data_IF_449662237026
#
_entry.id   IF_449662237026
#
_cell.length_a   1.000
_cell.length_b   1.000
_cell.length_c   1.000
_cell.angle_alpha   90.00
_cell.angle_beta   90.00
_cell.angle_gamma   90.00
#
_symmetry.space_group_name_H-M   'P 1'
#
loop_
_entity.id
_entity.type
_entity.pdbx_description
1 polymer ?
#
# COMPACT_ATOMS: atom_id res chain seq x y z
N UNK A 1 33.73 12.24 -10.87
CA UNK A 1 32.30 13.37 -10.93
C UNK A 1 31.48 12.02 -10.55
N UNK A 2 30.97 11.96 -8.86
CA UNK A 2 30.05 11.93 -9.05
C UNK A 2 29.19 12.90 -7.84
N UNK A 3 28.49 14.24 -7.88
CA UNK A 3 28.21 15.06 -6.92
C UNK A 3 27.02 15.97 -6.90
N UNK A 4 26.24 15.42 -7.93
CA UNK A 4 25.66 16.34 -8.42
C UNK A 4 23.98 15.97 -8.40
N UNK A 5 23.63 14.56 -7.87
CA UNK A 5 22.60 13.78 -7.75
C UNK A 5 22.30 14.03 -6.69
N UNK A 6 22.91 14.08 -5.15
CA UNK A 6 22.79 13.70 -3.51
C UNK A 6 22.35 15.39 -3.48
N UNK A 7 22.47 16.22 -4.14
CA UNK A 7 22.12 17.71 -3.53
C UNK A 7 20.90 18.40 -3.58
N UNK A 8 20.23 17.65 -4.73
CA UNK A 8 18.33 17.65 -5.29
C UNK A 8 17.49 17.31 -4.18
N UNK A 9 17.99 15.61 -3.40
CA UNK A 9 16.95 15.31 -2.45
C UNK A 9 17.53 16.50 -1.36
N UNK A 10 18.13 16.12 -0.92
CA UNK A 10 18.93 17.07 0.49
C UNK A 10 18.28 18.66 0.58
N UNK A 11 17.64 19.72 -0.34
CA UNK A 11 17.72 20.28 -0.97
C UNK A 11 15.85 20.61 -0.27
N UNK A 12 15.26 19.26 -1.04
CA UNK A 12 13.82 19.38 -1.55
C UNK A 12 13.22 18.73 0.89
N UNK A 13 13.67 18.27 1.00
CA UNK A 13 14.19 18.15 2.30
C UNK A 13 13.71 19.08 3.70
N UNK A 14 15.09 19.96 3.03
CA UNK A 14 15.61 21.30 3.86
C UNK A 14 13.96 22.44 3.76
N UNK A 15 13.68 22.35 2.46
CA UNK A 15 12.81 23.17 1.76
C UNK A 15 11.61 22.92 2.43
N UNK A 16 11.32 21.54 2.77
CA UNK A 16 10.00 20.88 3.23
C UNK A 16 10.35 21.18 4.99
N UNK A 17 11.34 21.34 5.22
CA UNK A 17 11.08 21.27 6.89
C UNK A 17 11.14 22.84 7.13
N UNK A 18 11.50 23.82 6.65
CA UNK A 18 11.14 24.91 6.63
C UNK A 18 9.36 25.44 6.01
N UNK A 19 8.60 24.64 5.51
CA UNK A 19 7.27 24.74 5.44
C UNK A 19 6.58 24.98 6.39
N UNK A 20 6.88 23.85 7.48
CA UNK A 20 6.20 23.27 8.60
C UNK A 20 5.99 24.18 9.33
N UNK A 21 6.55 25.51 9.80
CA UNK A 21 6.38 26.42 10.81
C UNK A 21 5.17 27.51 10.34
N UNK A 22 4.05 27.02 9.83
CA UNK A 22 2.72 27.83 9.88
C UNK A 22 1.47 27.38 9.81
N UNK A 23 0.96 26.98 10.90
CA UNK A 23 -0.53 26.73 10.76
C UNK A 23 -1.93 27.35 9.91
N UNK A 24 -1.33 27.19 8.64
CA UNK A 24 -2.64 27.68 7.83
C UNK A 24 -2.84 27.14 6.93
N UNK A 25 -4.19 26.37 7.07
CA UNK A 25 -4.93 25.52 5.22
C UNK A 25 -4.48 25.24 4.99
N UNK A 26 -4.07 23.95 4.90
CA UNK A 26 -3.59 22.77 3.66
C UNK A 26 -4.72 22.86 2.85
N UNK A 27 -4.64 23.29 1.70
CA UNK A 27 -5.28 23.17 0.48
C UNK A 27 -4.46 21.80 0.05
N UNK A 28 -4.81 20.74 -0.12
CA UNK A 28 -4.40 19.48 -0.62
C UNK A 28 -3.51 19.87 -2.64
N UNK A 29 -2.51 20.71 -1.74
CA UNK A 29 -1.64 20.51 -3.48
C UNK A 29 -1.10 19.40 -3.62
N UNK A 30 -2.24 19.17 -4.99
CA UNK A 30 -1.87 17.81 -5.43
C UNK A 30 -0.12 18.21 -6.76
N UNK A 31 0.64 17.64 -5.93
CA UNK A 31 2.24 17.38 -6.10
C UNK A 31 1.98 17.03 -7.56
N UNK A 32 2.24 17.64 -8.42
CA UNK A 32 2.30 17.09 -10.08
C UNK A 32 3.79 16.53 -10.06
N UNK A 33 4.05 15.24 -9.27
CA UNK A 33 5.13 14.47 -9.91
C UNK A 33 5.35 14.19 -10.81
N UNK A 34 6.65 14.02 -11.95
CA UNK A 34 6.28 13.27 -13.15
C UNK A 34 6.25 11.41 -12.33
N UNK A 35 5.57 10.74 -13.48
CA UNK A 35 5.46 9.39 -13.06
C UNK A 35 6.68 8.47 -12.46
N UNK A 36 6.42 7.95 -11.50
CA UNK A 36 8.18 7.39 -11.01
C UNK A 36 7.73 5.94 -11.60
N UNK A 37 8.79 5.54 -11.77
CA UNK A 37 8.80 3.71 -13.05
C UNK A 37 8.31 2.72 -11.52
N UNK A 38 8.07 1.57 -11.61
CA UNK A 38 7.64 0.57 -10.46
C UNK A 38 9.76 0.80 -9.88
N UNK A 39 10.77 0.30 -10.83
CA UNK A 39 11.73 0.36 -10.50
C UNK A 39 13.09 1.48 -9.49
N UNK A 40 12.31 2.81 -9.89
CA UNK A 40 12.38 3.85 -9.26
C UNK A 40 11.54 4.12 -8.27
N UNK A 41 10.67 3.66 -8.25
CA UNK A 41 9.38 3.76 -6.61
C UNK A 41 10.30 2.75 -5.83
N UNK A 42 10.82 1.42 -5.96
CA UNK A 42 11.46 0.50 -5.19
C UNK A 42 13.02 1.05 -4.80
N UNK A 43 13.19 2.09 -5.55
CA UNK A 43 14.79 2.56 -4.82
C UNK A 43 14.25 4.13 -4.15
N UNK A 44 13.07 4.30 -4.17
CA UNK A 44 12.85 5.71 -3.08
C UNK A 44 12.59 5.45 -2.38
N UNK A 45 13.01 6.41 -1.07
CA UNK A 45 12.27 5.93 0.47
C UNK A 45 11.13 6.02 0.58
N UNK A 46 10.08 6.25 -0.31
CA UNK A 46 8.52 5.84 -0.10
C UNK A 46 7.90 4.66 0.54
N UNK A 47 9.19 3.49 -0.09
CA UNK A 47 9.27 2.34 -0.18
C UNK A 47 9.79 1.39 0.97
N UNK A 48 11.08 1.97 0.82
CA UNK A 48 12.19 1.18 1.45
C UNK A 48 12.64 2.02 2.74
N UNK A 49 12.76 1.64 3.96
CA UNK A 49 13.21 1.34 5.22
C UNK A 49 13.28 0.02 5.80
N UNK A 50 13.83 -1.08 4.52
CA UNK A 50 13.92 -2.10 5.45
C UNK A 50 15.62 -2.31 5.06
N UNK A 51 16.38 -1.57 6.99
CA UNK A 51 17.33 -1.98 7.31
C UNK A 51 17.03 -2.94 7.61
N UNK A 52 17.33 -3.99 6.98
CA UNK A 52 17.63 -5.58 7.35
C UNK A 52 18.88 -5.86 7.99
N UNK A 53 18.92 -5.16 9.77
CA UNK A 53 19.62 -5.55 10.58
C UNK A 53 18.69 -7.30 10.62
N UNK A 54 19.35 -8.11 10.91
CA UNK A 54 19.10 -9.60 10.31
C UNK A 54 18.18 -9.92 11.71
N UNK A 55 17.12 -9.57 11.82
CA UNK A 55 15.96 -10.03 12.56
C UNK A 55 16.07 -11.26 12.19
N UNK A 56 16.31 -12.44 13.57
CA UNK A 56 16.07 -13.70 13.22
C UNK A 56 14.39 -14.05 12.95
N UNK A 57 14.31 -15.25 12.55
CA UNK A 57 12.73 -15.30 11.68
C UNK A 57 12.16 -15.79 13.12
N UNK A 58 10.67 -14.45 13.08
CA UNK A 58 10.18 -14.93 14.01
C UNK A 58 9.36 -16.11 14.26
N UNK A 59 9.64 -16.71 15.59
CA UNK A 59 9.59 -18.13 16.23
C UNK A 59 7.75 -18.13 15.80
N UNK A 60 7.66 -19.31 15.19
CA UNK A 60 6.32 -20.16 14.33
C UNK A 60 5.15 -19.74 16.04
N UNK A 61 4.49 -19.03 16.24
CA UNK A 61 3.40 -18.64 17.15
C UNK A 61 3.66 -17.07 17.61
N UNK A 62 4.25 -16.36 17.18
CA UNK A 62 4.08 -14.41 17.49
C UNK A 62 3.10 -14.38 16.72
N UNK A 63 2.16 -14.62 17.44
CA UNK A 63 0.66 -13.87 17.11
C UNK A 63 1.23 -12.43 16.95
N UNK A 64 1.13 -11.40 15.92
CA UNK A 64 1.15 -9.94 15.97
C UNK A 64 -0.29 -9.61 16.16
N UNK A 65 -0.21 -10.18 18.05
CA UNK A 65 -1.44 -9.05 18.80
C UNK A 65 -1.46 -7.87 18.11
N UNK A 66 -2.40 -7.19 17.86
CA UNK A 66 -2.87 -5.93 17.98
C UNK A 66 -3.72 -5.55 16.53
N UNK A 67 -4.76 -5.59 16.28
CA UNK A 67 -5.76 -5.33 16.18
C UNK A 67 -6.22 -3.80 16.39
N UNK A 68 -5.12 -3.25 16.85
CA UNK A 68 -5.33 -1.15 16.58
C UNK A 68 -6.34 -1.02 15.58
N UNK A 69 -7.75 -0.44 16.42
CA UNK A 69 -8.80 0.07 15.19
C UNK A 69 -7.93 1.24 14.32
N UNK A 70 -8.19 1.80 13.12
CA UNK A 70 -7.44 2.50 12.20
C UNK A 70 -6.26 2.35 12.26
N UNK A 71 -5.35 1.26 11.15
CA UNK A 71 -3.90 1.12 11.57
C UNK A 71 -3.51 1.72 10.45
N UNK A 72 -4.64 2.31 9.27
CA UNK A 72 -4.09 2.92 8.26
C UNK A 72 -4.92 4.07 8.64
N UNK A 73 -5.21 5.43 9.15
CA UNK A 73 -5.71 6.20 8.91
C UNK A 73 -6.02 7.33 8.01
N UNK A 74 -4.65 7.39 6.58
CA UNK A 74 -4.63 7.80 5.69
C UNK A 74 -5.42 6.89 4.58
N UNK A 75 -5.30 5.74 4.81
CA UNK A 75 -5.80 5.26 3.80
C UNK A 75 -7.81 4.98 4.37
N UNK A 76 -7.71 4.48 5.11
CA UNK A 76 -9.58 5.09 5.97
C UNK A 76 -10.22 6.21 5.53
N UNK A 77 -9.40 7.54 5.17
CA UNK A 77 -10.15 8.77 4.96
C UNK A 77 -9.68 8.93 3.12
N UNK A 78 -9.06 8.23 3.04
CA UNK A 78 -8.66 8.13 1.29
C UNK A 78 -9.94 7.03 0.89
N UNK A 79 -10.43 6.12 1.47
CA UNK A 79 -11.17 4.95 1.06
C UNK A 79 -12.61 5.76 1.10
N UNK A 80 -12.87 6.53 2.18
CA UNK A 80 -14.00 7.00 2.48
C UNK A 80 -14.19 8.30 2.01
N UNK A 81 -13.27 8.92 1.39
CA UNK A 81 -13.89 9.90 0.28
C UNK A 81 -14.08 9.91 -0.59
N UNK A 82 -13.74 8.70 -1.64
CA UNK A 82 -13.32 8.12 -2.57
C UNK A 82 -14.35 6.76 -2.75
N UNK A 83 -15.10 6.45 -1.99
CA UNK A 83 -16.32 5.44 -2.16
C UNK A 83 -17.12 5.46 -3.36
N UNK A 84 -17.62 6.26 -3.86
CA UNK A 84 -18.24 6.53 -5.22
C UNK A 84 -17.58 5.99 -5.91
N UNK A 85 -16.42 5.95 -6.67
CA UNK A 85 -15.66 5.71 -7.35
C UNK A 85 -14.55 4.28 -7.34
N UNK A 86 -14.39 3.93 -6.23
CA UNK A 86 -13.78 2.63 -6.05
C UNK A 86 -14.73 1.57 -5.57
N UNK A 87 -15.39 0.82 -7.45
CA UNK A 87 -16.01 -0.10 -6.89
C UNK A 87 -15.28 -1.47 -6.74
N UNK A 88 -14.00 -1.54 -6.55
CA UNK A 88 -13.25 -2.71 -6.67
C UNK A 88 -11.83 -2.60 -5.73
N UNK A 89 -11.98 -3.46 -4.61
CA UNK A 89 -10.64 -3.34 -3.56
C UNK A 89 -10.01 -4.28 -3.34
N UNK A 90 -8.83 -4.73 -3.19
CA UNK A 90 -8.27 -5.67 -2.97
C UNK A 90 -7.37 -5.13 -1.66
N UNK A 91 -7.11 -5.49 -0.43
CA UNK A 91 -6.30 -5.94 0.18
C UNK A 91 -4.94 -7.13 0.72
N UNK A 92 -4.04 -6.79 0.54
CA UNK A 92 -2.97 -8.15 0.30
C UNK A 92 -2.36 -7.75 1.36
N UNK A 93 -2.07 -9.06 2.11
CA UNK A 93 -1.54 -9.43 3.67
C UNK A 93 -2.54 -8.98 4.49
N UNK A 94 -3.83 -9.00 4.18
CA UNK A 94 -4.21 -8.83 5.74
C UNK A 94 -4.90 -9.37 6.74
N UNK A 95 -3.73 -10.57 6.85
CA UNK A 95 -3.85 -11.88 7.76
C UNK A 95 -4.73 -12.67 7.99
N UNK A 96 -5.54 -13.09 6.66
CA UNK A 96 -7.07 -13.81 6.82
C UNK A 96 -7.24 -14.67 7.45
N UNK A 97 -6.59 -15.54 8.02
CA UNK A 97 -6.61 -16.53 8.76
C UNK A 97 -6.65 -16.11 10.36
N UNK A 98 -6.78 -14.41 10.36
CA UNK A 98 -7.21 -13.58 11.77
C UNK A 98 -8.50 -12.90 11.83
N UNK A 99 -9.07 -13.17 10.11
CA UNK A 99 -10.40 -12.91 9.72
C UNK A 99 -10.40 -11.18 9.13
N UNK A 100 -9.12 -11.33 8.90
CA UNK A 100 -9.08 -10.15 7.89
C UNK A 100 -9.28 -8.92 8.26
N UNK A 101 -8.90 -8.21 9.55
CA UNK A 101 -8.88 -6.69 10.46
C UNK A 101 -8.73 -5.70 9.23
N UNK A 102 -8.12 -5.38 8.78
CA UNK A 102 -7.86 -3.92 7.94
C UNK A 102 -8.70 -4.11 7.11
N UNK A 103 -9.18 -5.56 6.42
CA UNK A 103 -9.96 -5.37 5.02
C UNK A 103 -11.66 -5.45 5.42
N UNK A 104 -11.51 -5.52 6.55
CA UNK A 104 -13.01 -5.73 7.25
C UNK A 104 -13.32 -3.89 7.75
N UNK A 105 -12.27 -3.02 7.56
CA UNK A 105 -12.34 -1.56 8.31
C UNK A 105 -12.42 -1.26 7.17
N UNK A 106 -11.60 -0.94 5.99
CA UNK A 106 -11.78 -0.62 4.47
C UNK A 106 -13.41 -1.29 3.88
N UNK A 107 -13.71 -2.59 4.23
CA UNK A 107 -15.45 -2.13 3.97
C UNK A 107 -16.27 -1.18 4.42
N UNK A 108 -15.73 -0.96 5.65
CA UNK A 108 -16.32 -0.08 6.37
C UNK A 108 -16.53 1.35 5.99
N UNK A 109 -15.48 1.56 5.55
CA UNK A 109 -15.10 2.96 4.50
C UNK A 109 -15.56 3.09 2.85
N UNK A 110 -15.95 1.88 2.68
CA UNK A 110 -15.77 1.86 1.44
C UNK A 110 -17.66 1.79 0.77
N UNK A 111 -18.07 0.86 2.02
CA UNK A 111 -19.11 0.70 2.03
C UNK A 111 -20.21 -0.39 0.90
N UNK A 112 -21.51 -1.09 1.11
CA UNK A 112 -22.08 -2.17 0.37
C UNK A 112 -21.84 -2.38 -1.14
N UNK A 113 -21.48 -1.60 -1.07
CA UNK A 113 -21.79 -1.36 -3.05
C UNK A 113 -20.55 -1.83 -3.54
N UNK A 114 -19.32 -2.02 -2.69
CA UNK A 114 -18.21 -2.00 -3.37
C UNK A 114 -17.80 -3.66 -2.98
N UNK A 115 -16.74 -4.18 -4.00
CA UNK A 115 -16.82 -5.60 -3.85
C UNK A 115 -15.25 -6.30 -3.32
N UNK A 116 -14.75 -6.18 -2.41
CA UNK A 116 -13.87 -6.11 -1.23
C UNK A 116 -13.62 -7.62 -1.58
N UNK A 117 -11.85 -7.71 -2.02
CA UNK A 117 -11.18 -9.03 -1.31
C UNK A 117 -9.72 -8.91 -0.50
N UNK A 118 -10.21 -9.76 0.61
CA UNK A 118 -8.99 -10.09 1.26
C UNK A 118 -8.00 -11.32 0.67
N UNK A 119 -6.76 -10.60 0.51
CA UNK A 119 -6.07 -11.31 0.03
C UNK A 119 -4.71 -12.20 0.74
N UNK A 120 -4.14 -12.93 0.76
CA UNK A 120 -3.23 -13.70 1.46
C UNK A 120 -2.47 -14.82 1.09
N UNK A 121 -1.78 -15.94 1.53
CA UNK A 121 -1.04 -16.88 0.97
C UNK A 121 -1.30 -17.63 2.25
N UNK A 122 -2.16 -17.49 3.13
CA UNK A 122 -2.64 -18.22 3.91
C UNK A 122 -4.26 -18.60 3.91
N UNK A 123 -4.90 -19.81 3.80
CA UNK A 123 -5.97 -19.32 3.66
C UNK A 123 -6.88 -19.10 5.15
N UNK A 124 -8.48 -18.75 4.52
CA UNK A 124 -9.15 -18.54 5.70
C UNK A 124 -9.66 -19.73 6.22
N UNK A 125 -9.72 -19.92 8.03
CA UNK A 125 -10.00 -21.44 8.49
C UNK A 125 -11.48 -21.48 8.20
N UNK A 126 -11.68 -23.13 7.93
CA UNK A 126 -12.92 -23.44 7.18
C UNK A 126 -13.85 -23.20 8.49
N UNK A 127 -13.81 -23.04 9.91
CA UNK A 127 -14.69 -22.92 11.01
C UNK A 127 -15.09 -21.11 10.76
N UNK A 128 -14.60 -20.12 9.87
CA UNK A 128 -14.46 -18.79 9.71
C UNK A 128 -15.55 -18.43 8.62
N UNK A 129 -16.36 -18.13 9.09
CA UNK A 129 -16.95 -16.73 7.56
C UNK A 129 -16.60 -15.80 7.04
N UNK A 130 -16.14 -15.58 5.90
CA UNK A 130 -15.94 -14.24 5.54
C UNK A 130 -17.29 -13.41 5.56
N UNK A 131 -17.17 -12.51 6.01
CA UNK A 131 -17.85 -10.99 6.56
C UNK A 131 -17.75 -9.96 5.74
N UNK A 132 -18.78 -10.18 4.39
CA UNK A 132 -18.49 -8.54 3.88
C UNK A 132 -16.98 -8.64 2.56
N UNK A 133 -16.61 -9.45 2.44
CA UNK A 133 -15.21 -9.34 1.85
C UNK A 133 -15.06 -11.02 0.73
N UNK A 134 -14.50 -11.03 -0.05
CA UNK A 134 -14.38 -12.38 -0.80
C UNK A 134 -12.62 -12.66 -0.28
N UNK A 135 -12.64 -14.09 0.13
CA UNK A 135 -11.22 -14.53 0.64
C UNK A 135 -10.86 -14.85 -0.91
N UNK A 136 -9.35 -14.56 -1.00
CA UNK A 136 -8.70 -14.62 -2.23
C UNK A 136 -6.99 -15.21 -1.37
N UNK A 137 -6.60 -16.62 -2.32
CA UNK A 137 -5.06 -17.48 -1.90
C UNK A 137 -4.52 -16.92 -3.05
N UNK A 138 -3.50 -15.89 -2.51
CA UNK A 138 -3.00 -15.49 -3.67
C UNK A 138 -1.51 -14.91 -2.67
N UNK A 139 -0.31 -15.03 -3.57
CA UNK A 139 1.04 -14.52 -3.27
C UNK A 139 1.30 -13.50 -4.94
N UNK A 140 1.26 -12.00 -4.13
CA UNK A 140 1.28 -11.15 -5.31
C UNK A 140 3.03 -11.01 -5.24
N UNK A 141 3.76 -11.34 -4.42
CA UNK A 141 4.96 -11.31 -4.98
C UNK A 141 5.69 -12.91 -5.98
N UNK A 142 5.07 -13.77 -6.60
CA UNK A 142 5.25 -14.46 -7.22
C UNK A 142 5.56 -13.93 -8.77
N UNK A 143 6.47 -14.10 -9.56
CA UNK A 143 6.76 -14.06 -10.72
C UNK A 143 5.54 -13.87 -12.26
N UNK A 144 5.11 -12.99 -12.37
CA UNK A 144 4.35 -12.68 -13.12
C UNK A 144 2.80 -13.22 -13.20
N UNK A 145 2.62 -12.73 -12.05
CA UNK A 145 0.88 -13.55 -11.36
C UNK A 145 -0.04 -12.10 -10.98
N UNK A 146 -0.14 -11.27 -11.40
CA UNK A 146 -1.10 -10.34 -11.51
C UNK A 146 -2.29 -11.28 -10.92
N UNK A 147 -3.74 -10.43 -10.38
CA UNK A 147 -4.90 -10.92 -10.08
C UNK A 147 -5.81 -11.27 -11.64
N UNK A 148 -6.66 -12.23 -11.88
CA UNK A 148 -7.16 -12.54 -13.03
C UNK A 148 -8.40 -11.29 -13.01
N UNK A 149 -8.16 -9.94 -11.84
CA UNK A 149 -9.58 -9.37 -12.34
C UNK A 149 -8.15 -7.86 -12.11
N UNK A 150 -9.36 -6.76 -12.45
CA UNK A 150 -8.96 -5.56 -12.43
C UNK A 150 -9.27 -4.52 -11.33
N UNK A 151 -8.52 -4.16 -10.38
CA UNK A 151 -8.83 -2.97 -9.00
C UNK A 151 -9.16 -1.39 -9.49
N UNK A 152 -10.56 -1.13 -8.86
CA UNK A 152 -10.04 0.20 -8.65
C UNK A 152 -9.11 0.78 -7.73
N UNK A 153 -8.78 0.07 -6.72
CA UNK A 153 -7.56 0.33 -5.80
C UNK A 153 -7.00 -1.31 -5.35
N UNK A 154 -5.57 -0.77 -4.92
CA UNK A 154 -5.17 -2.15 -4.00
C UNK A 154 -4.53 -1.61 -2.54
N UNK A 155 -4.44 -1.94 -1.70
CA UNK A 155 -3.51 -2.02 -0.17
C UNK A 155 -2.69 -2.94 -0.27
N UNK A 156 -1.51 -2.43 -0.06
CA UNK A 156 -0.11 -3.37 0.02
C UNK A 156 0.37 -2.49 1.41
N UNK A 157 -0.16 -3.09 2.55
CA UNK A 157 0.36 -2.12 3.51
C UNK A 157 1.09 -3.21 4.74
N UNK A 158 2.29 -3.20 5.29
CA UNK A 158 3.19 -3.95 6.31
C UNK A 158 3.54 -5.41 5.42
N UNK A 159 3.14 -5.76 4.40
CA UNK A 159 3.80 -6.53 3.62
C UNK A 159 4.92 -7.03 3.12
N UNK A 160 5.52 -5.65 1.98
CA UNK A 160 6.89 -5.34 1.71
C UNK A 160 7.80 -5.15 2.27
N UNK A 161 7.80 -5.07 3.69
CA UNK A 161 8.98 -5.59 4.96
C UNK A 161 9.21 -7.07 5.26
N UNK A 162 8.23 -8.14 4.56
CA UNK A 162 8.49 -9.74 4.27
C UNK A 162 9.20 -10.12 3.39
N UNK A 163 8.83 -9.65 2.15
CA UNK A 163 9.90 -9.53 1.20
C UNK A 163 11.01 -9.70 0.90
N UNK A 164 11.95 -10.18 -0.18
CA UNK A 164 13.53 -9.54 -0.72
C UNK A 164 12.69 -8.45 -1.54
N UNK A 165 13.50 -7.92 -2.45
CA UNK A 165 14.06 -6.60 -2.85
C UNK A 165 13.33 -7.31 -4.12
N UNK A 166 13.59 -8.66 -4.74
CA UNK A 166 13.17 -9.07 -5.78
C UNK A 166 11.13 -9.47 -5.81
N UNK A 167 11.03 -9.64 -4.90
CA UNK A 167 9.82 -10.04 -4.51
C UNK A 167 9.11 -8.84 -4.11
N UNK A 168 9.36 -7.83 -3.51
CA UNK A 168 8.95 -6.76 -3.62
C UNK A 168 8.48 -5.65 -5.23
N UNK A 169 9.80 -5.88 -6.33
CA UNK A 169 9.46 -5.92 -7.87
C UNK A 169 8.48 -6.30 -8.14
N UNK A 170 8.68 -8.22 -7.94
CA UNK A 170 7.23 -8.67 -8.56
C UNK A 170 5.95 -7.88 -8.20
N UNK A 171 6.24 -7.87 -6.86
CA UNK A 171 4.58 -7.53 -6.27
C UNK A 171 3.99 -6.40 -6.90
N UNK A 172 5.35 -5.13 -7.21
CA UNK A 172 4.81 -3.91 -7.47
C UNK A 172 4.20 -4.10 -8.95
N UNK A 173 5.17 -4.95 -9.58
CA UNK A 173 4.91 -4.96 -10.96
C UNK A 173 3.16 -6.41 -11.35
N UNK A 174 2.92 -7.12 -10.75
CA UNK A 174 2.02 -7.55 -10.87
C UNK A 174 0.40 -6.74 -10.32
N UNK A 175 0.70 -5.93 -9.08
CA UNK A 175 0.05 -4.65 -8.52
C UNK A 175 -0.50 -3.68 -9.80
N UNK A 176 0.73 -2.95 -10.52
CA UNK A 176 0.53 -2.30 -11.61
C UNK A 176 -0.10 -2.66 -12.54
N UNK A 177 -0.18 -4.08 -13.28
CA UNK A 177 -1.03 -4.94 -14.17
C UNK A 177 -2.27 -5.36 -13.52
N UNK A 178 -2.56 -5.45 -12.10
CA UNK A 178 -3.50 -5.70 -11.94
C UNK A 178 -4.90 -4.55 -11.72
N UNK A 179 -4.13 -3.37 -11.32
CA UNK A 179 -4.57 -1.74 -11.38
C UNK A 179 -5.29 -1.33 -12.47
N UNK A 180 -6.04 -0.47 -12.56
CA UNK A 180 -6.83 -0.34 -13.31
C UNK A 180 -5.96 1.28 -14.23
N UNK A 181 -6.38 1.56 -15.05
CA UNK A 181 -5.46 3.15 -15.40
C UNK A 181 -6.18 3.72 -14.52
N UNK A 182 -5.40 5.20 -13.64
CA UNK A 182 -6.08 5.76 -12.45
C UNK A 182 -6.31 5.24 -11.66
N UNK A 183 -6.36 3.70 -10.65
CA UNK A 183 -6.23 3.23 -9.76
C UNK A 183 -5.46 3.64 -8.85
N UNK A 184 -5.97 3.22 -7.81
CA UNK A 184 -4.84 3.45 -6.92
C UNK A 184 -3.97 1.66 -5.99
N UNK A 185 -2.90 2.46 -5.76
CA UNK A 185 -2.36 2.20 -4.59
C UNK A 185 -1.81 3.07 -3.26
N UNK A 186 -2.63 1.91 -2.56
CA UNK A 186 -2.40 2.50 -0.93
C UNK A 186 -1.46 1.52 -0.08
N UNK A 187 -0.47 2.00 -0.02
CA UNK A 187 0.97 1.89 1.00
C UNK A 187 0.87 2.06 2.29
N UNK A 188 2.07 1.21 3.05
CA UNK A 188 2.17 1.93 4.35
C UNK A 188 3.49 1.36 4.69
N UNK A 189 4.64 1.95 5.12
CA UNK A 189 5.92 1.66 5.38
C UNK A 189 5.65 1.11 7.49
N UNK A 190 6.90 1.48 7.79
CA UNK A 190 6.72 0.91 9.36
C UNK A 190 6.46 2.81 9.54
N UNK A 191 6.98 3.74 8.81
CA UNK A 191 6.50 4.97 9.59
C UNK A 191 5.73 5.88 8.62
N UNK A 192 5.33 5.48 7.63
CA UNK A 192 4.79 6.61 6.83
C UNK A 192 4.21 5.99 6.12
N UNK A 193 2.22 6.21 5.87
CA UNK A 193 1.08 5.73 5.05
C UNK A 193 1.26 7.05 3.58
N UNK A 194 1.15 6.19 2.33
CA UNK A 194 1.05 7.18 0.99
C UNK A 194 0.41 6.28 0.61
N UNK A 195 -0.35 7.24 -0.81
CA UNK A 195 -1.23 6.94 -1.84
C UNK A 195 -0.28 7.26 -3.19
N UNK A 196 -0.36 6.15 -3.89
CA UNK A 196 0.19 6.29 -5.62
C UNK A 196 -1.33 6.58 -6.49
N UNK A 197 -1.03 6.92 -7.57
CA UNK A 197 -2.10 7.05 -8.50
C UNK A 197 -1.11 5.88 -9.30
N UNK A 198 -1.91 4.72 -10.49
CA UNK A 198 -1.36 4.16 -11.97
C UNK A 198 -1.23 5.16 -12.73
N UNK A 199 0.01 5.49 -13.39
CA UNK A 199 -0.15 6.42 -14.83
C UNK A 199 0.52 5.06 -15.84
N UNK A 200 0.21 4.99 -16.86
CA UNK A 200 0.94 4.94 -18.08
C UNK A 200 1.68 3.40 -17.33
N UNK A 201 3.38 3.77 -17.43
CA UNK A 201 4.50 2.68 -16.97
C UNK A 201 4.70 2.42 -15.90
N UNK A 202 4.13 3.77 -14.64
CA UNK A 202 4.35 3.33 -13.17
C UNK A 202 3.37 4.35 -12.63
N UNK A 203 3.83 4.81 -11.59
CA UNK A 203 2.94 5.75 -10.62
C UNK A 203 3.44 7.00 -10.10
N UNK A 204 2.45 7.73 -9.90
CA UNK A 204 2.15 9.08 -9.57
C UNK A 204 1.98 9.29 -7.81
N UNK A 205 3.00 10.03 -6.73
CA UNK A 205 2.44 10.27 -5.86
C UNK A 205 1.40 11.48 -5.76
N UNK A 206 0.20 10.51 -5.19
CA UNK A 206 -0.87 11.78 -4.40
C UNK A 206 -1.49 12.60 -3.34
N UNK A 207 -1.27 11.62 -2.36
CA UNK A 207 -0.82 11.90 -1.06
C UNK A 207 0.25 10.88 -0.36
N UNK A 208 0.82 11.50 0.74
CA UNK A 208 1.74 11.35 1.84
C UNK A 208 1.30 11.73 3.16
N UNK A 209 1.28 11.13 4.15
CA UNK A 209 1.24 11.66 5.79
C UNK A 209 2.42 10.67 6.62
#
# INVERSE_FOLDING_TARGET
>A
MPRRIFNFAAKRIAEWKARRKKPGTIAAQQIRTQPISIESLLDSQIYFHSELKTRSPSPPGHRTSFVYKARFRLHEKFLSKYRGGIKVFADIGCALAQGAPSTTEAGKALGPDAKIYAVDVFPLPSNMEPKGFIPVVHSISESRLPFNFQCDAIRLANVARHMTRHQNMNALRNIHESLREGGFLLGATHDHEFILQKSGEGFQLVVEW
#
